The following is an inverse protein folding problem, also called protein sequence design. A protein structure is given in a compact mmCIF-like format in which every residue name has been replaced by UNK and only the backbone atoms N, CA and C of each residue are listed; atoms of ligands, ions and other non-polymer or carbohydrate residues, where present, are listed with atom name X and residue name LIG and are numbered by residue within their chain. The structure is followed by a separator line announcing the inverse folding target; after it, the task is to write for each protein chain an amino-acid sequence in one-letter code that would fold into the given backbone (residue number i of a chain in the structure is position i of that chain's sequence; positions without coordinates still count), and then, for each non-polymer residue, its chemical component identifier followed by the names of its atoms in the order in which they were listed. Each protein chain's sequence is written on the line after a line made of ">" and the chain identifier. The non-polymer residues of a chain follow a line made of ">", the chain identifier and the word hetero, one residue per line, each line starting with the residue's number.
data_IF_153972299588
#
_entry.id   IF_153972299588
#
_cell.length_a   1.000
_cell.length_b   1.000
_cell.length_c   1.000
_cell.angle_alpha   90.00
_cell.angle_beta   90.00
_cell.angle_gamma   90.00
#
_symmetry.space_group_name_H-M   'P 1'
#
loop_
_entity.id
_entity.type
_entity.pdbx_description
1 polymer ?
#
# COMPACT_ATOMS: atom_id res chain seq x y z
N UNK A 1 -2.98 15.21 -9.53
CA UNK A 1 -2.42 14.53 -11.21
C UNK A 1 -2.61 12.89 -11.15
N UNK A 2 -2.90 12.67 -12.32
CA UNK A 2 -3.35 11.57 -13.03
C UNK A 2 -1.83 11.02 -14.01
N UNK A 3 -1.43 9.86 -13.83
CA UNK A 3 -0.28 10.27 -14.64
C UNK A 3 -0.68 9.13 -16.28
N UNK A 4 -1.93 8.44 -16.39
CA UNK A 4 -2.50 7.96 -17.65
C UNK A 4 -1.38 6.66 -18.15
N UNK A 5 -0.46 6.24 -17.79
CA UNK A 5 0.56 5.78 -18.37
C UNK A 5 1.31 4.59 -17.74
N UNK A 6 0.98 4.04 -16.48
CA UNK A 6 1.09 3.29 -15.73
C UNK A 6 1.11 1.59 -16.35
N UNK A 7 2.76 1.25 -16.24
CA UNK A 7 2.35 -0.32 -17.49
C UNK A 7 3.95 -0.64 -17.09
N UNK A 8 4.63 -1.87 -17.07
CA UNK A 8 5.55 -2.33 -16.88
C UNK A 8 6.94 -2.04 -17.67
N UNK A 9 7.04 -1.26 -18.93
CA UNK A 9 7.98 -0.90 -19.34
C UNK A 9 7.91 0.68 -18.71
N UNK A 10 7.50 0.88 -17.95
CA UNK A 10 7.67 2.82 -17.19
C UNK A 10 7.36 2.44 -15.69
N UNK A 11 8.03 0.94 -15.52
CA UNK A 11 8.35 0.88 -14.00
C UNK A 11 10.00 0.78 -14.31
N UNK A 12 10.85 1.84 -13.67
CA UNK A 12 12.00 1.29 -13.17
C UNK A 12 12.10 0.75 -11.91
N UNK A 13 13.47 -0.13 -12.04
CA UNK A 13 13.30 -0.90 -10.66
C UNK A 13 15.47 -0.60 -10.37
N UNK A 14 15.59 -0.39 -9.43
CA UNK A 14 17.17 -0.41 -9.30
C UNK A 14 17.64 -1.28 -7.85
N UNK A 15 18.23 -1.64 -8.10
CA UNK A 15 19.07 -2.68 -6.75
C UNK A 15 17.75 -3.44 -5.87
N UNK A 16 17.20 -3.90 -6.87
CA UNK A 16 15.78 -4.56 -6.35
C UNK A 16 14.79 -3.53 -5.12
N UNK A 17 15.45 -2.34 -4.73
CA UNK A 17 14.97 -1.29 -3.37
C UNK A 17 14.41 -0.64 -4.15
N UNK A 18 14.58 0.22 -5.29
CA UNK A 18 13.91 1.47 -5.76
C UNK A 18 12.94 0.76 -6.76
N UNK A 19 12.28 1.73 -6.53
CA UNK A 19 10.86 1.38 -7.72
C UNK A 19 10.25 2.87 -8.04
N UNK A 20 10.33 3.10 -9.40
CA UNK A 20 9.93 4.32 -9.88
C UNK A 20 9.19 4.76 -11.28
N UNK A 21 8.39 5.07 -11.26
CA UNK A 21 7.00 5.21 -12.38
C UNK A 21 7.85 6.47 -12.96
N UNK A 22 8.18 6.25 -14.38
CA UNK A 22 8.65 7.21 -15.04
C UNK A 22 7.48 7.26 -16.06
N UNK A 23 7.95 8.83 -16.88
CA UNK A 23 7.38 8.99 -18.15
C UNK A 23 5.81 9.67 -17.73
N UNK A 24 5.56 10.58 -17.92
CA UNK A 24 5.05 11.63 -17.17
C UNK A 24 4.18 12.03 -18.72
N UNK A 25 4.24 11.66 -19.82
CA UNK A 25 3.91 12.74 -21.02
C UNK A 25 2.86 12.54 -21.32
N UNK A 26 1.98 11.81 -20.56
CA UNK A 26 0.06 11.77 -21.11
C UNK A 26 -0.16 11.98 -19.38
N UNK A 27 0.52 13.00 -18.51
CA UNK A 27 -0.14 13.35 -17.10
C UNK A 27 -1.19 14.47 -17.09
N UNK A 28 -1.90 14.31 -16.41
CA UNK A 28 -3.10 15.79 -16.82
C UNK A 28 -3.45 15.56 -15.20
N UNK A 29 -4.81 16.86 -15.07
CA UNK A 29 -4.93 17.17 -14.07
C UNK A 29 -6.13 15.80 -13.69
N UNK A 30 -6.77 16.37 -12.27
CA UNK A 30 -8.35 15.03 -12.24
C UNK A 30 -9.29 16.16 -12.97
N UNK A 31 -10.58 15.45 -13.19
CA UNK A 31 -11.66 15.96 -14.33
C UNK A 31 -10.71 16.67 -15.55
N UNK A 32 -9.80 16.39 -15.81
CA UNK A 32 -9.49 16.41 -17.60
C UNK A 32 -10.04 15.33 -18.14
N UNK A 33 -10.10 15.29 -19.25
CA UNK A 33 -10.26 14.21 -20.48
C UNK A 33 -9.07 14.30 -21.63
N UNK A 34 -8.06 13.56 -22.19
CA UNK A 34 -7.20 12.90 -22.80
C UNK A 34 -7.52 12.29 -24.11
N UNK A 35 -7.40 13.09 -25.41
CA UNK A 35 -7.78 12.08 -26.18
C UNK A 35 -6.72 11.42 -26.77
N UNK A 36 -6.40 10.65 -26.32
CA UNK A 36 -5.95 9.23 -27.12
C UNK A 36 -5.72 8.26 -27.97
N UNK A 37 -6.85 8.04 -28.48
CA UNK A 37 -6.93 7.11 -29.38
C UNK A 37 -7.86 7.87 -30.86
N UNK A 38 -7.59 9.40 -30.89
CA UNK A 38 -7.95 9.96 -32.21
C UNK A 38 -8.40 9.37 -33.51
N UNK A 39 -7.29 8.49 -33.80
CA UNK A 39 -7.14 8.01 -35.03
C UNK A 39 -7.05 6.42 -35.12
N UNK A 40 -7.30 5.86 -33.74
CA UNK A 40 -7.47 4.24 -33.82
C UNK A 40 -8.51 3.22 -34.54
N UNK A 41 -8.12 2.57 -34.88
CA UNK A 41 -9.46 1.56 -35.60
C UNK A 41 -10.07 0.89 -34.12
N UNK A 42 -11.40 1.50 -33.62
CA UNK A 42 -11.87 0.98 -32.32
C UNK A 42 -12.14 0.00 -31.94
N UNK A 43 -11.55 -1.74 -33.08
CA UNK A 43 -12.48 -2.94 -33.39
C UNK A 43 -10.90 -3.38 -32.34
N UNK A 44 -9.87 -2.67 -32.32
CA UNK A 44 -8.51 -3.72 -31.80
C UNK A 44 -8.06 -2.89 -30.28
N UNK A 45 -9.18 -2.00 -29.75
CA UNK A 45 -8.46 -1.09 -28.66
C UNK A 45 -8.20 -2.14 -27.48
N UNK A 46 -8.85 -2.64 -27.32
CA UNK A 46 -9.51 -3.55 -26.18
C UNK A 46 -8.23 -4.47 -25.82
N UNK A 47 -7.46 -5.13 -27.05
CA UNK A 47 -6.67 -6.14 -26.94
C UNK A 47 -5.25 -5.27 -26.90
N UNK A 48 -5.03 -4.54 -28.19
CA UNK A 48 -3.69 -3.52 -27.75
C UNK A 48 -3.39 -2.45 -27.13
N UNK A 49 -4.37 -2.08 -26.19
CA UNK A 49 -4.53 -0.45 -25.83
C UNK A 49 -5.40 -1.35 -23.88
N UNK A 50 -4.99 -2.53 -23.59
CA UNK A 50 -5.73 -2.94 -22.47
C UNK A 50 -5.01 -2.79 -20.82
N UNK A 51 -4.12 -1.98 -20.92
CA UNK A 51 -3.80 -1.38 -19.95
C UNK A 51 -4.57 0.04 -19.32
N UNK A 52 -4.90 0.59 -20.59
CA UNK A 52 -5.81 1.87 -20.09
C UNK A 52 -7.25 1.66 -20.08
N UNK A 53 -7.80 2.28 -19.22
CA UNK A 53 -9.00 2.13 -18.52
C UNK A 53 -10.04 2.79 -19.26
N UNK A 54 -11.38 2.08 -18.54
CA UNK A 54 -12.43 2.38 -19.72
C UNK A 54 -13.02 3.41 -20.11
N UNK A 55 -12.75 4.53 -19.26
CA UNK A 55 -12.91 5.89 -19.30
C UNK A 55 -11.87 6.43 -19.83
N UNK A 56 -10.84 6.21 -20.66
CA UNK A 56 -9.57 6.81 -21.23
C UNK A 56 -10.08 6.20 -22.60
N UNK A 57 -10.52 5.08 -22.72
CA UNK A 57 -11.11 4.44 -24.32
C UNK A 57 -12.17 5.16 -24.65
N UNK A 58 -13.02 5.71 -23.73
CA UNK A 58 -14.40 6.67 -24.39
C UNK A 58 -14.23 7.84 -23.89
N UNK A 59 -13.43 8.60 -23.92
CA UNK A 59 -12.23 10.06 -23.28
C UNK A 59 -13.37 10.72 -22.46
N UNK A 60 -13.80 9.93 -20.99
CA UNK A 60 -14.46 10.50 -20.63
C UNK A 60 -13.62 11.59 -19.38
N UNK A 61 -14.32 11.77 -18.05
CA UNK A 61 -13.57 13.10 -17.02
C UNK A 61 -12.37 11.83 -16.39
N UNK A 62 -11.17 12.05 -16.12
CA UNK A 62 -10.30 11.38 -15.71
C UNK A 62 -10.00 11.58 -14.37
N UNK A 63 -9.59 10.47 -13.36
CA UNK A 63 -9.44 10.71 -12.19
C UNK A 63 -8.62 9.33 -11.97
N UNK A 64 -8.19 9.54 -10.16
CA UNK A 64 -7.05 9.01 -9.54
C UNK A 64 -7.30 7.29 -10.23
N UNK A 65 -8.39 6.78 -10.16
CA UNK A 65 -8.86 5.54 -10.34
C UNK A 65 -8.82 5.15 -12.09
N UNK A 66 -8.56 6.02 -12.78
CA UNK A 66 -7.86 5.76 -14.03
C UNK A 66 -6.45 4.57 -13.96
N UNK A 67 -5.59 5.70 -13.35
CA UNK A 67 -4.25 4.59 -12.35
C UNK A 67 -4.37 3.83 -11.97
N UNK A 68 -5.32 3.57 -11.13
CA UNK A 68 -5.50 2.45 -10.20
C UNK A 68 -5.83 1.29 -11.10
N UNK A 69 -6.80 0.96 -12.15
CA UNK A 69 -7.03 0.57 -13.20
C UNK A 69 -5.66 -0.15 -14.30
N UNK A 70 -5.08 0.49 -14.42
CA UNK A 70 -3.59 0.63 -14.71
C UNK A 70 -2.58 -0.06 -14.29
N UNK A 71 -2.33 0.42 -12.71
CA UNK A 71 -2.01 -0.66 -11.81
C UNK A 71 -2.63 -1.88 -11.35
N UNK A 72 -3.76 -2.07 -11.41
CA UNK A 72 -4.24 -3.29 -11.47
C UNK A 72 -4.11 -4.69 -12.73
N UNK A 73 -3.76 -4.40 -14.12
CA UNK A 73 -3.17 -4.46 -14.77
C UNK A 73 -1.89 -4.70 -14.88
N UNK A 74 -1.17 -3.82 -14.64
CA UNK A 74 0.38 -4.20 -14.07
C UNK A 74 0.81 -5.28 -13.14
N UNK A 75 -0.32 -5.36 -12.03
CA UNK A 75 -0.39 -6.74 -10.96
C UNK A 75 -0.43 -7.99 -11.54
N UNK A 76 -2.00 -7.63 -12.73
CA UNK A 76 -2.17 -9.11 -13.30
C UNK A 76 -0.95 -9.33 -13.98
N UNK A 77 -0.59 -8.74 -14.90
CA UNK A 77 0.76 -9.01 -15.69
C UNK A 77 1.76 -10.01 -14.65
N UNK A 78 2.07 -8.72 -13.96
CA UNK A 78 2.91 -9.21 -13.09
C UNK A 78 3.06 -10.80 -12.45
N UNK A 79 1.44 -11.19 -12.44
CA UNK A 79 0.98 -12.59 -11.60
C UNK A 79 1.79 -13.54 -12.96
N UNK A 80 1.46 -13.06 -14.12
CA UNK A 80 0.99 -13.95 -15.24
C UNK A 80 2.68 -14.26 -15.70
N UNK A 81 3.28 -13.47 -15.15
CA UNK A 81 4.70 -13.36 -15.49
C UNK A 81 5.55 -14.11 -14.09
N UNK A 82 5.22 -14.06 -13.04
CA UNK A 82 6.15 -14.69 -11.81
C UNK A 82 4.95 -16.38 -11.69
N UNK A 83 3.95 -16.17 -12.28
CA UNK A 83 3.62 -17.80 -12.57
C UNK A 83 4.24 -19.29 -13.40
N UNK A 84 5.18 -17.96 -13.95
CA UNK A 84 6.36 -19.30 -14.42
C UNK A 84 7.16 -20.24 -13.70
N UNK A 85 7.20 -19.40 -12.50
CA UNK A 85 8.42 -19.56 -11.42
C UNK A 85 7.57 -20.71 -10.59
N UNK A 86 7.93 -21.56 -10.31
CA UNK A 86 8.00 -22.62 -8.51
C UNK A 86 7.17 -22.03 -7.55
N UNK A 87 7.82 -20.56 -6.80
CA UNK A 87 8.01 -20.39 -5.70
C UNK A 87 6.40 -19.61 -5.86
N UNK A 88 5.89 -19.12 -7.06
CA UNK A 88 4.73 -17.90 -6.89
C UNK A 88 3.67 -19.52 -7.10
N UNK A 89 3.83 -20.43 -7.32
CA UNK A 89 2.69 -21.43 -7.50
C UNK A 89 1.47 -21.91 -6.65
N UNK A 90 1.30 -21.37 -5.22
CA UNK A 90 1.19 -22.32 -4.32
C UNK A 90 -0.06 -21.41 -4.60
N UNK A 91 -1.52 -21.93 -4.21
CA UNK A 91 -2.81 -21.67 -4.95
C UNK A 91 -3.79 -20.34 -4.20
N UNK A 92 -3.17 -20.53 -2.55
CA UNK A 92 -2.90 -18.95 -1.69
C UNK A 92 -2.48 -17.86 -2.33
N UNK A 93 -1.28 -17.83 -2.61
CA UNK A 93 -0.55 -16.71 -3.57
C UNK A 93 -1.62 -16.48 -4.81
N UNK A 94 -2.25 -17.21 -5.70
CA UNK A 94 -2.31 -17.44 -7.19
C UNK A 94 -3.96 -16.36 -6.08
N UNK A 95 -4.56 -17.20 -5.34
CA UNK A 95 -6.20 -16.62 -4.92
C UNK A 95 -5.91 -15.02 -4.70
N UNK A 96 -4.88 -14.55 -3.79
CA UNK A 96 -4.32 -13.10 -3.41
C UNK A 96 -4.79 -11.86 -4.26
N UNK A 97 -3.28 -12.55 -5.27
CA UNK A 97 -3.67 -11.54 -6.65
C UNK A 97 -4.95 -10.95 -6.92
N UNK A 98 -5.30 -12.31 -7.49
CA UNK A 98 -7.13 -12.12 -7.94
C UNK A 98 -7.85 -11.99 -7.45
N UNK A 99 -7.73 -11.59 -6.21
CA UNK A 99 -8.51 -10.85 -4.92
C UNK A 99 -8.07 -10.14 -5.14
N UNK A 100 -6.80 -9.54 -5.18
CA UNK A 100 -6.65 -7.94 -5.10
C UNK A 100 -6.88 -7.24 -6.30
N UNK A 101 -6.43 -7.90 -7.87
CA UNK A 101 -6.84 -7.04 -8.85
C UNK A 101 -8.13 -6.56 -9.72
N UNK A 102 -8.92 -7.06 -8.58
CA UNK A 102 -11.01 -7.33 -8.60
C UNK A 102 -10.97 -5.95 -8.17
N UNK A 103 -10.15 -5.22 -6.91
CA UNK A 103 -10.72 -4.12 -6.17
C UNK A 103 -10.05 -2.93 -7.50
N UNK A 104 -9.75 -3.03 -8.66
CA UNK A 104 -9.27 -2.31 -9.82
C UNK A 104 -9.83 -2.48 -11.05
N UNK A 105 -9.93 -3.56 -11.25
CA UNK A 105 -10.34 -4.08 -12.71
C UNK A 105 -12.28 -3.78 -12.91
N UNK A 106 -12.72 -3.26 -12.25
CA UNK A 106 -13.83 -2.63 -12.95
C UNK A 106 -13.92 -1.61 -13.33
N UNK A 107 -15.14 -1.79 -15.04
CA UNK A 107 -15.47 -1.22 -15.67
C UNK A 107 -15.80 0.19 -15.17
N UNK A 108 -16.63 0.11 -13.98
CA UNK A 108 -17.09 1.56 -12.98
C UNK A 108 -16.19 2.07 -12.44
N UNK A 109 -15.39 3.40 -12.59
CA UNK A 109 -14.12 4.09 -12.03
C UNK A 109 -14.44 3.78 -10.35
N UNK A 110 -15.59 4.56 -10.20
CA UNK A 110 -16.20 5.15 -8.84
C UNK A 110 -16.26 3.60 -8.41
N UNK A 111 -16.48 1.99 -8.59
CA UNK A 111 -16.10 0.80 -7.97
C UNK A 111 -14.93 0.32 -8.00
N UNK A 112 -13.87 1.12 -7.89
CA UNK A 112 -12.13 1.05 -7.87
C UNK A 112 -11.66 1.48 -6.74
N UNK A 113 -11.21 0.74 -5.55
CA UNK A 113 -10.42 1.56 -4.78
C UNK A 113 -9.74 2.59 -4.71
N UNK A 114 -8.96 3.60 -4.06
CA UNK A 114 -8.09 4.50 -4.44
C UNK A 114 -6.75 3.89 -3.84
N UNK A 115 -5.33 4.36 -4.15
CA UNK A 115 -4.07 4.33 -3.70
C UNK A 115 -4.05 4.02 -2.40
N UNK A 116 -4.72 5.17 -1.73
CA UNK A 116 -4.56 5.30 -0.06
C UNK A 116 -5.57 3.92 0.51
N UNK A 117 -6.78 3.66 0.36
CA UNK A 117 -7.47 2.51 0.42
C UNK A 117 -6.16 1.26 0.15
N UNK A 118 -6.09 1.04 -1.17
CA UNK A 118 -5.19 0.07 -1.75
C UNK A 118 -4.09 -0.26 -0.53
N UNK A 119 -3.44 0.92 -0.30
CA UNK A 119 -2.04 0.51 0.40
C UNK A 119 -2.65 0.19 2.21
N UNK A 120 -3.59 -0.12 2.45
CA UNK A 120 -4.41 -0.44 4.13
C UNK A 120 -5.54 -1.91 3.88
N UNK A 121 -4.95 -2.83 2.62
CA UNK A 121 -5.38 -4.09 1.51
C UNK A 121 -4.16 -5.18 2.66
N UNK A 122 -5.50 -6.21 2.70
CA UNK A 122 -4.24 -7.19 3.80
C UNK A 122 -3.52 -8.07 3.16
N UNK A 123 -3.43 -8.00 1.45
CA UNK A 123 -2.37 -8.25 0.36
C UNK A 123 -1.15 -7.56 1.12
N UNK A 124 -1.18 -6.72 1.54
CA UNK A 124 0.63 -6.32 1.81
C UNK A 124 1.08 -6.99 3.94
N UNK A 125 0.19 -7.91 3.50
CA UNK A 125 0.59 -7.99 5.42
C UNK A 125 2.19 -8.91 5.49
N UNK A 126 2.75 -9.20 4.55
CA UNK A 126 3.66 -10.14 4.71
C UNK A 126 4.89 -9.13 5.04
N UNK A 127 4.47 -7.92 4.24
CA UNK A 127 5.53 -6.91 4.44
C UNK A 127 5.92 -6.67 6.07
N UNK A 128 5.12 -6.51 6.99
CA UNK A 128 4.64 -5.89 8.14
C UNK A 128 4.91 -7.17 9.11
N UNK A 129 5.32 -8.18 8.90
CA UNK A 129 5.37 -9.66 9.79
C UNK A 129 6.08 -9.85 10.87
N UNK A 130 7.26 -8.79 10.64
CA UNK A 130 8.65 -8.49 11.62
C UNK A 130 8.38 -7.82 12.82
N UNK A 131 6.69 -6.95 12.86
CA UNK A 131 6.11 -6.16 13.94
C UNK A 131 4.56 -7.39 14.19
N UNK A 132 4.95 -7.46 16.08
CA UNK A 132 4.15 -8.15 16.33
C UNK A 132 3.87 -7.54 17.72
N UNK A 133 2.01 -7.36 18.49
CA UNK A 133 2.25 -7.05 19.73
C UNK A 133 3.64 -7.62 20.61
N UNK A 134 3.70 -6.25 21.65
CA UNK A 134 4.77 -6.02 22.41
C UNK A 134 3.83 -5.61 23.41
N UNK A 135 2.81 -6.00 23.84
CA UNK A 135 2.37 -5.11 25.22
C UNK A 135 2.27 -6.11 26.18
N UNK A 136 2.91 -7.64 26.03
CA UNK A 136 3.24 -8.44 27.24
C UNK A 136 4.86 -8.38 27.44
N UNK A 137 5.64 -7.49 26.62
CA UNK A 137 6.88 -7.04 27.33
C UNK A 137 6.44 -6.02 28.35
N UNK A 138 8.06 -6.17 29.46
CA UNK A 138 7.25 -5.39 30.73
C UNK A 138 8.31 -4.10 29.87
N UNK A 139 7.77 -2.76 30.95
CA UNK A 139 7.84 -1.56 30.66
C UNK A 139 9.78 -1.83 31.22
N UNK A 140 10.57 -1.08 30.54
CA UNK A 140 12.09 -1.02 30.44
C UNK A 140 12.62 0.12 29.90
N UNK A 141 13.62 0.01 30.41
CA UNK A 141 14.67 1.50 29.30
C UNK A 141 16.11 1.03 29.38
N UNK A 142 16.92 0.74 28.02
CA UNK A 142 18.10 0.36 27.64
C UNK A 142 18.52 1.00 26.97
N UNK A 143 19.98 1.25 26.68
CA UNK A 143 20.56 1.37 25.22
C UNK A 143 21.19 0.73 24.74
N UNK A 144 21.25 0.74 23.88
CA UNK A 144 22.59 -0.54 23.11
C UNK A 144 23.02 0.31 21.64
N UNK A 145 24.05 0.39 21.25
CA UNK A 145 24.85 0.66 20.29
C UNK A 145 24.55 2.63 20.06
N UNK A 146 24.18 3.84 21.07
CA UNK A 146 23.36 4.82 21.02
C UNK A 146 22.23 5.25 20.31
N UNK A 147 21.63 3.83 21.07
CA UNK A 147 19.90 3.67 20.40
C UNK A 147 19.41 3.32 21.72
N UNK A 148 18.71 4.22 22.40
CA UNK A 148 17.43 4.23 23.30
C UNK A 148 16.83 3.67 22.93
N UNK A 149 15.94 2.92 23.72
CA UNK A 149 15.20 2.13 23.40
C UNK A 149 14.19 2.14 24.94
N UNK A 150 13.02 2.72 24.85
CA UNK A 150 11.81 3.32 25.69
C UNK A 150 10.61 2.47 25.99
N UNK A 151 10.46 1.25 26.41
CA UNK A 151 9.09 1.04 26.43
C UNK A 151 7.85 0.73 27.43
N UNK A 152 6.99 1.59 27.25
CA UNK A 152 5.80 2.02 28.30
C UNK A 152 4.77 1.10 27.81
N UNK A 153 4.09 0.72 28.69
CA UNK A 153 2.67 0.10 28.28
C UNK A 153 2.56 -0.52 26.55
N UNK A 154 2.29 0.02 26.18
CA UNK A 154 1.61 0.04 24.60
C UNK A 154 2.35 0.94 23.42
N UNK A 155 3.55 1.09 23.78
CA UNK A 155 4.50 2.21 23.29
C UNK A 155 5.70 2.00 23.48
N UNK A 156 6.47 1.69 22.46
CA UNK A 156 7.67 1.83 22.09
C UNK A 156 8.33 3.30 21.42
N UNK A 157 9.33 3.61 22.42
CA UNK A 157 9.84 5.01 21.75
C UNK A 157 12.18 4.29 21.47
N UNK A 158 12.11 4.69 20.49
CA UNK A 158 13.57 4.81 19.66
C UNK A 158 13.89 5.44 19.57
N UNK A 159 15.01 6.41 20.08
CA UNK A 159 15.60 7.19 20.01
C UNK A 159 17.32 7.08 19.65
N UNK A 160 17.35 8.03 18.76
CA UNK A 160 19.06 7.36 18.04
C UNK A 160 19.67 9.22 17.44
N UNK A 161 20.62 9.56 18.12
CA UNK A 161 21.28 11.13 18.04
C UNK A 161 19.78 12.02 18.07
N UNK A 162 19.26 13.00 16.92
CA UNK A 162 18.20 13.61 17.17
C UNK A 162 16.88 13.25 16.36
N UNK A 163 16.89 12.03 16.17
CA UNK A 163 15.49 11.60 15.67
C UNK A 163 15.14 10.18 16.91
N UNK A 164 13.67 10.80 17.07
CA UNK A 164 12.85 10.03 17.27
C UNK A 164 11.75 8.81 16.53
N UNK A 165 11.26 7.84 17.26
CA UNK A 165 10.38 7.09 16.08
C UNK A 165 9.47 6.74 17.70
N UNK A 166 8.46 6.81 17.56
CA UNK A 166 7.80 6.32 18.58
C UNK A 166 6.28 5.50 17.93
N UNK A 167 6.40 4.05 18.53
CA UNK A 167 5.84 3.08 17.78
C UNK A 167 4.96 2.32 18.95
N UNK A 168 3.50 3.23 18.39
CA UNK A 168 2.27 2.17 19.00
C UNK A 168 1.58 1.15 18.95
N UNK A 169 1.75 0.03 19.83
CA UNK A 169 1.21 -0.96 19.88
C UNK A 169 -0.19 -1.12 18.80
N UNK A 170 -1.01 -1.79 18.47
CA UNK A 170 -2.47 -1.89 18.03
C UNK A 170 -3.16 -2.31 18.89
N UNK A 171 -2.75 -2.83 20.32
CA UNK A 171 -3.13 -2.44 21.48
C UNK A 171 -4.04 -1.83 22.11
N UNK A 172 -2.91 -0.33 21.95
CA UNK A 172 -3.60 1.41 21.89
C UNK A 172 -4.64 1.69 22.23
N UNK A 173 -5.12 2.21 22.93
CA UNK A 173 -6.12 3.20 22.28
C UNK A 173 -5.52 4.38 21.51
N UNK A 174 -4.80 4.93 21.47
CA UNK A 174 -4.18 5.92 20.17
C UNK A 174 -3.84 4.90 18.82
N UNK A 175 -3.35 3.94 18.89
CA UNK A 175 -3.58 3.36 17.43
C UNK A 175 -4.44 2.92 16.85
N UNK A 176 -5.13 2.15 17.77
CA UNK A 176 -6.98 2.36 17.71
C UNK A 176 -7.95 3.25 16.51
N UNK A 177 -7.66 4.48 17.72
CA UNK A 177 -8.31 5.15 17.46
C UNK A 177 -7.73 6.37 15.90
N UNK A 178 -6.73 6.17 15.83
CA UNK A 178 -5.99 6.84 14.44
C UNK A 178 -6.87 5.66 13.43
N UNK A 179 -5.95 4.20 13.86
CA UNK A 179 -6.64 3.71 12.58
C UNK A 179 -8.14 3.76 11.99
N UNK A 180 -9.26 3.92 13.27
CA UNK A 180 -10.40 4.01 12.79
C UNK A 180 -10.77 5.09 12.47
N UNK A 181 -10.09 6.37 11.99
CA UNK A 181 -10.34 7.52 11.62
C UNK A 181 -9.75 7.44 10.40
N UNK A 182 -8.41 6.64 10.22
CA UNK A 182 -8.21 6.51 8.58
C UNK A 182 -9.12 5.54 7.48
N UNK A 183 -9.73 4.47 8.94
CA UNK A 183 -10.36 3.54 8.09
C UNK A 183 -11.90 4.45 7.91
N UNK A 184 -12.20 5.17 8.39
CA UNK A 184 -13.36 5.96 7.83
C UNK A 184 -13.41 7.12 6.98
N UNK A 185 -12.29 7.50 7.06
CA UNK A 185 -11.58 8.10 5.60
C UNK A 185 -11.23 7.34 4.60
N UNK A 186 -10.98 5.95 4.28
CA UNK A 186 -10.95 5.11 3.25
C UNK A 186 -12.40 4.86 2.65
N UNK A 187 -13.31 4.40 3.35
CA UNK A 187 -14.39 4.12 3.37
C UNK A 187 -15.01 5.43 2.69
N UNK A 188 -15.22 6.58 3.29
CA UNK A 188 -15.31 7.97 2.79
C UNK A 188 -15.48 8.24 1.20
N UNK A 189 -14.12 8.25 1.17
CA UNK A 189 -13.00 8.19 -0.22
C UNK A 189 -13.83 7.24 -1.16
N UNK A 190 -13.91 6.42 -0.88
CA UNK A 190 -13.94 4.90 -2.00
C UNK A 190 -15.70 4.37 -1.64
N UNK A 191 -16.55 4.91 -1.09
CA UNK A 191 -17.89 4.41 -0.65
C UNK A 191 -18.83 3.66 -1.51
N UNK A 192 -18.38 4.23 -2.90
CA UNK A 192 -19.52 3.44 -3.78
C UNK A 192 -18.48 2.01 -3.94
N UNK A 193 -16.87 2.21 -3.71
CA UNK A 193 -16.75 0.76 -4.00
C UNK A 193 -17.16 -0.16 -2.81
N UNK A 194 -17.00 0.07 -1.70
CA UNK A 194 -17.83 -0.54 -0.37
C UNK A 194 -19.00 -0.51 0.14
N UNK A 195 -20.20 -0.25 -0.87
CA UNK A 195 -21.66 -0.07 -1.06
C UNK A 195 -22.01 -1.41 -1.80
N UNK A 196 -20.82 -1.87 -2.89
CA UNK A 196 -21.02 -2.70 -4.02
C UNK A 196 -21.00 -4.02 -3.67
N UNK A 197 -21.45 -4.95 -4.14
CA UNK A 197 -20.54 -6.21 -4.12
C UNK A 197 -19.25 -6.80 -4.17
N UNK A 198 -18.29 -5.53 -4.46
CA UNK A 198 -17.15 -6.09 -4.79
C UNK A 198 -16.38 -5.83 -3.38
N UNK A 199 -17.00 -4.96 -2.06
CA UNK A 199 -16.26 -5.00 -1.23
C UNK A 199 -16.00 -6.06 -0.59
N UNK A 200 -16.52 -7.34 -0.79
CA UNK A 200 -16.53 -8.49 -0.22
C UNK A 200 -14.96 -8.83 -0.82
N UNK A 201 -14.23 -8.34 -1.76
CA UNK A 201 -13.25 -9.23 -1.98
C UNK A 201 -11.74 -8.05 -1.62
N UNK A 202 -12.56 -7.09 -0.40
CA UNK A 202 -11.57 -6.55 0.26
C UNK A 202 -11.47 -6.53 1.74
N UNK A 203 -10.23 -6.89 2.22
CA UNK A 203 -9.85 -7.05 3.20
C UNK A 203 -8.66 -5.75 4.12
N UNK A 204 -8.96 -5.17 4.89
CA UNK A 204 -7.96 -4.26 5.66
C UNK A 204 -7.07 -4.94 6.43
N UNK A 205 -6.03 -5.02 6.27
CA UNK A 205 -4.75 -5.70 7.06
C UNK A 205 -4.27 -5.68 8.29
N UNK A 206 -4.17 -6.20 9.34
CA UNK A 206 -4.38 -6.39 10.17
C UNK A 206 -3.33 -5.08 11.12
N UNK A 207 -1.89 -5.63 10.61
CA UNK A 207 -1.00 -4.91 11.03
C UNK A 207 -0.73 -2.95 10.43
N UNK A 208 -2.12 -2.50 10.01
CA UNK A 208 -2.25 -1.59 9.98
C UNK A 208 -2.85 -0.65 11.27
N UNK A 209 -3.46 -1.83 11.83
CA UNK A 209 -3.83 -0.73 13.42
C UNK A 209 -2.26 -0.35 13.85
N UNK A 210 -1.23 -0.49 13.87
CA UNK A 210 -0.19 -0.15 14.51
C UNK A 210 0.03 1.33 14.26
N UNK A 211 -0.02 2.21 15.01
CA UNK A 211 0.58 3.75 14.99
C UNK A 211 1.90 3.93 14.72
N UNK A 212 2.92 5.05 13.74
CA UNK A 212 4.18 5.25 14.03
C UNK A 212 3.92 6.65 13.82
N UNK A 213 4.89 6.98 14.99
CA UNK A 213 5.07 8.70 14.78
C UNK A 213 6.32 8.92 14.90
N UNK A 214 6.76 9.92 13.63
CA UNK A 214 8.15 10.00 13.18
C UNK A 214 7.77 11.88 13.40
N UNK A 215 8.89 12.47 14.22
CA UNK A 215 8.72 13.84 14.66
C UNK A 215 7.20 13.71 15.14
N UNK A 216 6.71 14.76 14.30
CA UNK A 216 5.41 15.17 14.81
C UNK A 216 4.47 14.81 14.03
N UNK A 217 4.50 13.98 13.30
CA UNK A 217 3.32 13.37 12.37
C UNK A 217 3.15 11.68 12.44
N UNK A 218 1.91 11.27 12.39
CA UNK A 218 1.17 10.38 12.86
C UNK A 218 1.18 9.20 11.42
N UNK A 219 1.51 8.17 10.86
CA UNK A 219 1.24 7.22 9.98
C UNK A 219 1.00 6.24 10.49
N UNK A 220 0.04 5.30 10.11
CA UNK A 220 -0.04 3.56 9.91
C UNK A 220 1.42 3.12 9.11
N UNK A 221 1.47 2.17 9.64
CA UNK A 221 2.59 1.19 9.16
C UNK A 221 2.61 0.82 8.06
N UNK A 222 1.28 0.60 6.75
CA UNK A 222 1.46 1.19 5.96
C UNK A 222 1.54 1.71 5.12
N UNK A 223 1.70 3.16 5.87
CA UNK A 223 2.08 4.76 5.28
C UNK A 223 3.46 4.61 5.04
N UNK A 224 4.50 3.92 6.01
CA UNK A 224 5.70 4.28 5.90
C UNK A 224 6.21 3.80 4.71
N UNK A 225 7.17 4.99 4.11
CA UNK A 225 8.19 4.33 2.86
C UNK A 225 9.14 3.36 3.13
N UNK A 226 9.76 2.79 2.14
CA UNK A 226 10.38 1.62 2.09
C UNK A 226 11.87 1.94 3.38
N UNK A 227 12.63 3.03 3.33
CA UNK A 227 13.34 3.01 4.18
C UNK A 227 13.10 3.68 5.39
N UNK A 228 12.03 3.87 5.89
CA UNK A 228 11.35 4.32 7.44
C UNK A 228 11.18 2.69 7.56
N UNK A 229 10.11 1.81 6.50
CA UNK A 229 9.90 0.72 7.34
C UNK A 229 11.03 -0.24 7.60
N UNK A 230 12.40 -0.31 6.70
CA UNK A 230 13.52 -1.20 6.72
C UNK A 230 13.94 -0.77 8.27
N UNK A 231 14.36 0.68 8.47
CA UNK A 231 14.50 1.18 10.17
C UNK A 231 14.25 0.41 11.34
N UNK A 232 12.52 0.70 10.85
CA UNK A 232 11.63 0.40 11.74
C UNK A 232 11.73 -0.97 12.04
N UNK A 233 12.01 -2.22 11.16
CA UNK A 233 12.57 -3.22 10.66
C UNK A 233 13.62 -3.73 11.99
N UNK A 234 14.50 -3.16 11.56
CA UNK A 234 16.37 -3.66 12.14
C UNK A 234 16.07 -3.28 13.71
N UNK A 235 15.13 -2.04 14.25
CA UNK A 235 15.56 -1.45 15.13
C UNK A 235 14.34 -2.24 16.20
N UNK A 236 12.91 -2.97 15.71
CA UNK A 236 11.96 -3.41 16.31
C UNK A 236 12.51 -5.21 16.57
N UNK A 237 13.29 -5.38 15.81
CA UNK A 237 13.96 -6.83 16.21
C UNK A 237 15.40 -6.84 17.08
N UNK A 238 15.73 -5.81 16.69
CA UNK A 238 16.86 -5.48 18.46
C UNK A 238 16.25 -5.33 19.69
N UNK A 239 15.06 -4.16 19.35
CA UNK A 239 14.38 -4.34 20.90
C UNK A 239 13.89 -5.66 21.13
N UNK A 240 13.13 -6.22 20.32
CA UNK A 240 12.84 -7.76 21.00
C UNK A 240 14.06 -8.76 21.90
N UNK A 241 14.93 -8.70 20.84
CA UNK A 241 16.14 -9.47 21.27
C UNK A 241 16.89 -9.27 22.44
N UNK A 242 16.78 -7.80 22.66
CA UNK A 242 17.59 -7.73 23.89
C UNK A 242 16.54 -7.21 24.85
N UNK A 243 15.44 -7.32 24.87
CA UNK A 243 14.19 -7.29 26.18
C UNK A 243 14.16 -8.60 26.67
N UNK A 244 14.62 -10.06 25.88
CA UNK A 244 14.92 -10.80 26.61
C UNK A 244 15.82 -10.88 27.67
N UNK A 245 16.88 -10.84 27.07
CA UNK A 245 17.86 -10.25 27.98
C UNK A 245 18.03 -9.27 29.17
N UNK A 246 17.25 -8.67 29.38
CA UNK A 246 16.80 -7.66 30.24
C UNK A 246 15.92 -8.22 31.20
#
# INVERSE_FOLDING_TARGET
>A
MVNNNIRMDRILVKNLKYVQIINFSKSCNTNESIKIFKSHDLNNIDKEFDYYSPEIKKNELLNEKSDMWSFGKLIKQLQEKNMSKPIYRTEDILSDYKIFTLCFLNNEAEKRISASTALMSNFFETLYEFIHCFCSIKDQNFINNNIEYTKKNSQLIITYLEYTIELFCCCSTEARGFYYTRLHEARNKDSLFFDSIYSKYYLFGSHCIFMVRIATKDYLLCELNIFELENLQINFENFIHLSIKF
#
